data_IF_765222532587
#
_entry.id   IF_765222532587
#
_cell.length_a   1.000
_cell.length_b   1.000
_cell.length_c   1.000
_cell.angle_alpha   90.00
_cell.angle_beta   90.00
_cell.angle_gamma   90.00
#
_symmetry.space_group_name_H-M   'P 1'
#
loop_
_entity.id
_entity.type
_entity.pdbx_description
1 polymer ?
#
# COMPACT_ATOMS: atom_id res chain seq x y z
N UNK A 1 23.86 6.22 9.02
CA UNK A 1 23.35 5.98 7.39
C UNK A 1 23.81 5.17 6.62
N UNK A 2 25.44 4.90 6.45
CA UNK A 2 25.66 3.69 5.71
C UNK A 2 25.64 2.35 5.80
N UNK A 3 25.52 2.31 7.78
CA UNK A 3 25.42 1.14 8.41
C UNK A 3 24.15 0.58 8.53
N UNK A 4 22.97 1.18 8.36
CA UNK A 4 21.85 0.73 8.64
C UNK A 4 21.59 -0.21 6.73
N UNK A 5 22.06 1.26 5.99
CA UNK A 5 21.58 0.63 4.51
C UNK A 5 22.24 -0.31 4.09
N UNK A 6 23.88 -0.96 4.57
CA UNK A 6 23.70 -1.90 4.32
C UNK A 6 23.04 -3.65 4.94
N UNK A 7 22.48 -3.16 5.91
CA UNK A 7 21.36 -4.22 6.48
C UNK A 7 20.19 -4.03 6.06
N UNK A 8 19.87 -3.35 5.34
CA UNK A 8 18.27 -3.75 4.59
C UNK A 8 17.83 -4.76 4.24
N UNK A 9 17.59 -5.34 4.45
CA UNK A 9 16.56 -6.72 4.11
C UNK A 9 15.87 -6.89 2.81
N UNK A 10 15.18 -7.91 2.71
CA UNK A 10 14.36 -8.06 1.25
C UNK A 10 13.26 -7.26 1.55
N UNK A 11 12.50 -7.26 0.89
CA UNK A 11 11.24 -6.06 0.88
C UNK A 11 9.90 -6.83 1.45
N UNK A 12 9.95 -7.95 1.78
CA UNK A 12 9.12 -9.04 2.80
C UNK A 12 9.67 -9.19 4.27
N UNK A 13 10.92 -8.85 4.55
CA UNK A 13 11.04 -8.40 6.02
C UNK A 13 10.95 -6.89 6.20
N UNK A 14 11.20 -6.76 7.93
CA UNK A 14 11.38 -5.81 8.79
C UNK A 14 12.16 -5.06 8.13
N UNK A 15 11.45 -3.62 7.68
CA UNK A 15 12.30 -2.34 6.84
C UNK A 15 12.76 -1.20 8.28
N UNK A 16 12.39 -1.92 9.38
CA UNK A 16 12.92 -1.07 10.44
C UNK A 16 14.15 0.14 9.87
N UNK A 17 15.29 -0.87 9.35
CA UNK A 17 16.79 -0.62 8.87
C UNK A 17 16.69 0.72 7.83
N UNK A 18 16.17 -0.26 7.04
CA UNK A 18 15.55 0.90 5.68
C UNK A 18 14.96 2.46 6.16
N UNK A 19 14.15 2.59 7.00
CA UNK A 19 13.51 3.94 8.04
C UNK A 19 14.85 4.23 8.81
N UNK A 20 15.61 4.01 9.38
CA UNK A 20 16.85 4.45 9.89
C UNK A 20 17.98 5.16 8.77
N UNK A 21 18.24 4.01 8.24
CA UNK A 21 19.22 4.78 6.90
C UNK A 21 18.50 6.15 6.10
N UNK A 22 17.11 5.82 6.16
CA UNK A 22 16.67 7.30 4.90
C UNK A 22 16.70 8.68 6.18
N UNK A 23 16.26 8.42 7.03
CA UNK A 23 16.20 9.57 8.32
C UNK A 23 17.88 9.74 8.43
N UNK A 24 18.96 9.34 8.66
CA UNK A 24 20.43 9.32 8.64
C UNK A 24 20.24 10.16 7.15
N UNK A 25 20.64 9.91 6.03
CA UNK A 25 20.55 10.34 5.18
C UNK A 25 19.77 12.18 4.57
N UNK A 26 18.59 12.02 5.28
CA UNK A 26 17.76 13.23 5.46
C UNK A 26 17.99 14.15 5.95
N UNK A 27 18.51 13.82 7.18
CA UNK A 27 19.46 14.71 8.03
C UNK A 27 20.47 14.70 7.44
N UNK A 28 21.64 14.27 6.98
CA UNK A 28 22.52 14.41 6.23
C UNK A 28 22.55 15.77 5.17
N UNK A 29 21.53 15.85 4.19
CA UNK A 29 21.04 16.48 3.18
C UNK A 29 20.69 17.60 4.05
N UNK A 30 19.83 17.74 4.83
CA UNK A 30 19.02 18.96 5.82
C UNK A 30 20.36 19.53 6.19
N UNK A 31 21.30 19.32 6.68
CA UNK A 31 22.62 19.63 7.55
C UNK A 31 23.32 20.52 6.88
N UNK A 32 23.64 19.66 5.36
CA UNK A 32 24.71 19.89 4.18
C UNK A 32 24.41 19.86 3.13
N UNK A 33 23.62 20.62 2.91
CA UNK A 33 23.36 20.47 1.62
C UNK A 33 23.88 20.94 0.50
N UNK A 34 25.18 21.34 0.92
CA UNK A 34 26.37 21.89 -0.64
C UNK A 34 27.20 20.57 -0.26
N UNK A 35 27.16 19.69 0.42
CA UNK A 35 28.37 18.81 0.62
C UNK A 35 28.26 17.94 -0.56
N UNK A 36 29.97 17.69 -0.83
CA UNK A 36 29.95 16.28 -2.32
C UNK A 36 28.67 15.46 -1.84
N UNK A 37 29.07 15.22 -0.65
CA UNK A 37 28.08 13.84 -0.03
C UNK A 37 26.37 13.97 0.16
N UNK A 38 25.81 15.11 -0.33
CA UNK A 38 24.73 15.48 -0.29
C UNK A 38 23.60 14.89 -1.36
N UNK A 39 24.39 14.64 -2.84
CA UNK A 39 24.31 14.42 -3.53
C UNK A 39 23.85 12.79 -3.78
N UNK A 40 25.45 12.11 -2.95
CA UNK A 40 25.07 10.91 -2.44
C UNK A 40 23.60 10.22 -1.89
N UNK A 41 23.46 10.87 -0.82
CA UNK A 41 22.51 10.63 0.22
C UNK A 41 20.89 10.59 -0.14
N UNK A 42 20.96 12.03 -1.57
CA UNK A 42 19.74 12.02 -1.95
C UNK A 42 19.18 10.92 -3.07
N UNK A 43 20.17 10.30 -4.00
CA UNK A 43 19.87 9.38 -4.17
C UNK A 43 19.43 8.04 -3.65
N UNK A 44 20.23 7.80 -2.19
CA UNK A 44 19.76 6.51 -1.38
C UNK A 44 18.44 6.96 -0.25
N UNK A 45 18.11 8.05 -0.54
CA UNK A 45 16.84 8.29 0.02
C UNK A 45 16.06 7.95 -1.12
N UNK A 46 16.45 7.96 -2.20
CA UNK A 46 15.38 7.81 -3.39
C UNK A 46 15.09 6.14 -3.28
N UNK A 47 16.39 5.76 -3.09
CA UNK A 47 16.44 4.02 -2.94
C UNK A 47 15.46 3.60 -1.68
N UNK A 48 16.02 3.99 -0.69
CA UNK A 48 14.96 3.59 0.34
C UNK A 48 13.78 3.89 0.38
N UNK A 49 13.27 4.66 -0.36
CA UNK A 49 11.56 5.29 0.00
C UNK A 49 11.35 4.05 -1.43
N UNK A 50 12.19 3.75 -2.62
CA UNK A 50 11.56 2.74 -3.45
C UNK A 50 11.51 1.49 -2.32
N UNK A 51 12.23 1.39 -1.79
CA UNK A 51 12.42 -0.22 -1.19
C UNK A 51 10.86 -0.48 0.21
N UNK A 52 10.60 0.70 0.11
CA UNK A 52 9.42 1.33 1.32
C UNK A 52 8.40 1.23 1.14
N UNK A 53 8.07 1.62 -0.48
CA UNK A 53 7.25 1.44 -1.58
C UNK A 53 6.91 -0.32 -1.72
N UNK A 54 8.06 -0.68 -2.49
CA UNK A 54 7.77 -2.00 -2.56
C UNK A 54 7.40 -3.11 -1.38
N UNK A 55 7.46 -2.54 -0.02
CA UNK A 55 7.52 -3.48 1.33
C UNK A 55 5.63 -2.98 0.94
N UNK A 56 5.46 -2.29 1.66
CA UNK A 56 4.03 -1.58 1.45
C UNK A 56 2.63 -2.27 0.24
N UNK A 57 3.81 -2.40 -1.50
CA UNK A 57 3.07 -2.90 -2.38
C UNK A 57 3.08 -4.27 -2.20
N UNK A 58 3.96 -5.12 -1.58
CA UNK A 58 3.87 -6.67 -1.52
C UNK A 58 2.75 -6.69 -0.40
N UNK A 59 2.65 -6.02 0.95
CA UNK A 59 1.78 -5.98 1.90
C UNK A 59 0.52 -6.15 0.99
N UNK A 60 0.22 -4.50 -0.07
CA UNK A 60 -1.13 -4.71 -0.57
C UNK A 60 -1.54 -5.48 -1.72
N UNK A 61 -0.72 -5.97 -2.26
CA UNK A 61 -0.98 -7.35 -3.11
C UNK A 61 -1.27 -8.79 -2.54
N UNK A 62 -0.79 -8.84 -1.02
CA UNK A 62 -0.88 -10.10 -0.03
C UNK A 62 -2.78 -9.99 0.22
N UNK A 63 -3.26 -8.63 0.89
CA UNK A 63 -4.40 -8.13 1.07
C UNK A 63 -5.30 -7.96 -0.30
N UNK A 64 -4.53 -7.95 -1.44
CA UNK A 64 -5.23 -8.29 -2.81
C UNK A 64 -5.59 -9.49 -3.03
N UNK A 65 -4.70 -9.88 -2.76
CA UNK A 65 -4.70 -11.79 -3.00
C UNK A 65 -5.84 -12.58 -2.50
N UNK A 66 -5.92 -12.05 -1.17
CA UNK A 66 -6.76 -12.59 0.24
C UNK A 66 -8.48 -11.94 -0.62
N UNK A 67 -8.79 -11.24 -1.01
CA UNK A 67 -10.11 -10.80 -1.67
C UNK A 67 -10.16 -9.46 -0.81
N UNK A 68 -8.87 -9.18 0.15
CA UNK A 68 -9.38 -8.02 1.12
C UNK A 68 -9.24 -6.84 0.85
N UNK A 69 -9.80 -6.26 -0.24
CA UNK A 69 -10.01 -5.41 -1.72
C UNK A 69 -9.84 -3.95 -0.11
N UNK A 70 -10.67 -4.00 0.56
CA UNK A 70 -10.41 -2.51 1.74
C UNK A 70 -9.28 -2.66 2.45
N UNK A 71 -8.62 -3.52 2.88
CA UNK A 71 -7.49 -3.30 3.26
C UNK A 71 -6.22 -2.92 2.28
N UNK A 72 -6.21 -3.97 1.65
CA UNK A 72 -5.45 -3.79 0.36
C UNK A 72 -5.28 -2.07 -0.47
N UNK A 73 -6.85 -1.09 -0.74
CA UNK A 73 -6.78 -0.07 -1.07
C UNK A 73 -6.11 0.33 -0.17
N UNK A 74 -6.81 0.58 1.44
CA UNK A 74 -5.60 1.52 1.90
C UNK A 74 -4.06 1.71 1.70
N UNK A 75 -3.30 -0.15 1.46
CA UNK A 75 -2.18 -0.05 1.44
C UNK A 75 -1.95 0.71 0.22
N UNK A 76 -2.47 0.71 -1.05
CA UNK A 76 -1.75 1.24 -2.24
C UNK A 76 -1.86 2.69 -2.40
N UNK A 77 -3.28 3.31 -1.97
CA UNK A 77 -3.61 4.68 -1.16
C UNK A 77 -2.34 5.06 -0.62
N UNK A 78 -1.91 4.83 0.22
CA UNK A 78 -0.65 4.54 1.21
C UNK A 78 0.34 4.82 0.78
N UNK A 79 0.85 4.23 -0.41
CA UNK A 79 1.69 4.60 -1.33
C UNK A 79 2.31 5.64 -2.25
N UNK A 80 0.96 6.01 -2.55
CA UNK A 80 0.38 6.94 -4.32
C UNK A 80 0.35 8.25 -3.09
N UNK A 81 0.57 7.94 -1.69
CA UNK A 81 0.39 9.45 -0.99
C UNK A 81 1.72 9.62 -0.33
N UNK A 82 2.35 8.51 0.43
CA UNK A 82 3.48 8.71 0.81
C UNK A 82 4.92 8.15 0.16
N UNK A 83 4.84 7.67 -1.07
CA UNK A 83 5.82 7.16 -1.96
C UNK A 83 5.90 7.22 -3.26
N UNK A 84 5.38 8.86 -3.75
CA UNK A 84 4.73 9.34 -4.65
C UNK A 84 6.25 9.50 -5.65
N UNK A 85 6.35 9.26 -6.88
CA UNK A 85 7.75 9.65 -7.69
C UNK A 85 8.79 8.75 -7.60
N UNK A 86 8.83 7.41 -6.93
CA UNK A 86 9.97 6.62 -6.95
C UNK A 86 9.57 5.44 -8.23
N UNK A 87 8.74 5.65 -9.32
CA UNK A 87 8.69 5.07 -10.39
C UNK A 87 8.28 3.86 -10.41
N UNK A 88 6.77 3.95 -9.14
CA UNK A 88 5.74 2.93 -9.32
C UNK A 88 4.35 3.59 -8.99
N UNK A 89 4.29 5.18 -9.58
CA UNK A 89 3.02 5.67 -9.58
C UNK A 89 1.73 5.09 -10.33
N UNK A 90 2.59 4.64 -11.86
CA UNK A 90 1.12 4.25 -12.77
C UNK A 90 1.02 2.90 -12.20
N UNK A 91 1.58 2.07 -11.63
CA UNK A 91 1.27 0.64 -11.35
C UNK A 91 0.29 0.59 -9.97
N UNK A 92 0.56 2.02 -9.11
CA UNK A 92 0.35 1.72 -7.71
C UNK A 92 -1.33 1.84 -8.20
N UNK A 93 -1.76 3.24 -9.30
CA UNK A 93 -2.70 3.66 -10.06
C UNK A 93 -3.91 2.52 -10.25
N UNK A 94 -3.07 1.73 -11.07
CA UNK A 94 -3.71 0.44 -12.19
C UNK A 94 -4.59 -0.21 -11.00
N UNK A 95 -3.27 -0.69 -9.87
CA UNK A 95 -3.83 -1.34 -8.65
C UNK A 95 -5.17 -0.42 -7.68
N UNK A 96 -4.70 0.35 -7.52
CA UNK A 96 -6.05 1.02 -6.87
C UNK A 96 -7.18 1.60 -7.77
N UNK A 97 -7.41 1.40 -8.97
CA UNK A 97 -8.51 1.03 -9.88
C UNK A 97 -9.04 -0.38 -9.60
N UNK A 98 -8.66 -1.09 -9.78
CA UNK A 98 -8.88 -2.38 -9.73
C UNK A 98 -9.57 -2.74 -8.76
N UNK A 99 -8.40 -2.79 -7.55
CA UNK A 99 -9.16 -3.22 -6.35
C UNK A 99 -10.66 -1.85 -5.85
N UNK A 100 -10.72 -0.86 -6.55
CA UNK A 100 -12.05 -0.06 -6.44
C UNK A 100 -13.23 -0.96 -7.02
N UNK A 101 -13.02 -1.01 -8.16
CA UNK A 101 -13.75 -2.20 -8.99
C UNK A 101 -14.17 -2.85 -8.66
N UNK A 102 -13.52 -4.27 -8.10
CA UNK A 102 -13.58 -5.19 -7.14
C UNK A 102 -14.55 -5.02 -6.38
N UNK A 103 -13.93 -4.21 -5.21
CA UNK A 103 -14.85 -3.76 -3.97
C UNK A 103 -15.97 -3.20 -4.39
N UNK A 104 -16.82 -2.44 -5.24
CA UNK A 104 -17.81 -2.03 -6.23
C UNK A 104 -18.85 -3.48 -6.30
N UNK A 105 -17.91 -4.57 -7.20
CA UNK A 105 -18.48 -5.14 -7.37
C UNK A 105 -19.01 -6.39 -6.21
N UNK A 106 -18.24 -6.73 -5.19
CA UNK A 106 -18.39 -7.21 -3.59
C UNK A 106 -19.88 -6.27 -2.87
N UNK A 107 -19.64 -5.30 -2.78
CA UNK A 107 -20.89 -4.67 -2.51
C UNK A 107 -21.81 -4.56 -3.03
N UNK A 108 -21.94 -4.75 -4.29
CA UNK A 108 -23.69 -5.20 -5.52
C UNK A 108 -24.12 -6.34 -5.09
N UNK A 109 -22.81 -7.38 -5.14
CA UNK A 109 -23.48 -8.50 -4.48
C UNK A 109 -24.35 -8.70 -3.44
N UNK A 110 -23.35 -8.30 -2.09
CA UNK A 110 -24.07 -8.27 -0.73
C UNK A 110 -25.16 -7.58 -0.99
N UNK A 111 -25.47 -6.43 -1.26
CA UNK A 111 -26.44 -5.55 -1.46
C UNK A 111 -27.90 -7.08 -2.13
N UNK A 112 -27.42 -7.48 -3.67
CA UNK A 112 -28.02 -8.38 -3.85
C UNK A 112 -28.65 -9.84 -2.78
N UNK A 113 -28.05 -10.09 -2.17
CA UNK A 113 -27.98 -11.06 -1.56
C UNK A 113 -28.80 -11.13 -0.18
N UNK A 114 -28.84 -9.82 0.80
CA UNK A 114 -29.64 -9.25 1.38
C UNK A 114 -31.19 -8.84 1.17
N UNK A 115 -31.32 -8.86 -0.45
CA UNK A 115 -32.55 -8.50 -0.98
C UNK A 115 -33.15 -9.61 -1.38
N UNK A 116 -32.69 -10.97 -1.89
CA UNK A 116 -33.19 -12.13 -1.72
C UNK A 116 -33.26 -12.79 -0.39
N UNK A 117 -32.34 -12.87 0.57
CA UNK A 117 -33.11 -12.81 1.50
C UNK A 117 -33.98 -12.42 2.60
N UNK A 118 -34.13 -10.77 2.55
CA UNK A 118 -35.49 -9.88 2.96
C UNK A 118 -36.44 -10.81 2.39
N UNK A 119 -36.37 -10.53 0.79
CA UNK A 119 -37.54 -11.43 -0.13
C UNK A 119 -38.11 -12.86 0.20
N UNK A 120 -37.17 -13.77 0.58
CA UNK A 120 -36.99 -15.18 1.33
C UNK A 120 -37.83 -15.53 3.06
N UNK A 121 -37.60 -14.13 3.52
CA UNK A 121 -37.93 -13.78 4.93
C UNK A 121 -39.44 -13.40 4.66
N UNK A 122 -39.67 -12.82 3.85
CA UNK A 122 -41.26 -12.06 3.67
C UNK A 122 -42.25 -13.09 3.01
N UNK A 123 -41.59 -13.96 2.48
CA UNK A 123 -42.56 -15.32 1.81
C UNK A 123 -42.74 -16.67 2.73
N UNK A 124 -41.92 -16.34 4.25
CA UNK A 124 -41.87 -17.49 4.85
C UNK A 124 -43.26 -17.04 6.03
N UNK A 125 -43.21 -15.19 6.33
CA UNK A 125 -44.14 -15.05 7.08
C UNK A 125 -45.45 -14.34 6.66
N UNK A 126 -45.78 -14.72 5.30
CA UNK A 126 -47.07 -14.81 4.98
C UNK A 126 -47.99 -16.17 5.25
N UNK A 127 -49.08 -15.50 6.19
CA UNK A 127 -50.09 -16.71 7.10
C UNK A 127 -50.67 -17.82 5.85
N UNK A 128 -50.58 -18.80 6.58
CA UNK A 128 -51.22 -19.73 5.75
C UNK A 128 -52.65 -19.49 6.00
N UNK A 129 -53.55 -19.76 4.93
CA UNK A 129 -54.86 -19.30 4.74
C UNK A 129 -55.75 -20.60 5.83
#
# INVERSE_FOLDING_TARGET
GMCHYVQIGAVDRDQTETIKARREFERLVARFPQSKFSILAEKMIRECKAKLAEHEFYIGNFYFKQKKYDAALKRFEGIARDYAGVGMDLKVESYIAETKARLAEEEKAKKLKEEKEKAKAKKKEAPKP
#
